data_IF_915103133953
#
_entry.id   IF_915103133953
#
_cell.length_a   1.000
_cell.length_b   1.000
_cell.length_c   1.000
_cell.angle_alpha   90.00
_cell.angle_beta   90.00
_cell.angle_gamma   90.00
#
_symmetry.space_group_name_H-M   'P 1'
#
loop_
_entity.id
_entity.type
_entity.pdbx_description
1 polymer ?
#
# COMPACT_ATOMS: atom_id res chain seq x y z
N UNK A 1 -17.41 17.98 1.14
CA UNK A 1 -16.19 17.37 0.39
C UNK A 1 -16.21 15.88 0.57
N UNK A 2 -15.92 14.73 -0.93
CA UNK A 2 -16.14 13.46 -0.76
C UNK A 2 -15.11 12.74 0.84
N UNK A 3 -15.67 11.91 1.01
CA UNK A 3 -14.45 11.09 1.89
C UNK A 3 -14.89 9.35 1.69
N UNK A 4 -13.56 9.06 2.01
CA UNK A 4 -13.14 7.09 2.24
C UNK A 4 -13.08 7.35 3.37
N UNK A 5 -13.96 6.91 4.49
CA UNK A 5 -13.60 6.12 5.82
C UNK A 5 -12.52 4.67 5.58
N UNK A 6 -11.81 4.88 6.30
CA UNK A 6 -10.57 3.64 6.43
C UNK A 6 -10.57 3.51 7.57
N UNK A 7 -10.57 1.79 7.72
CA UNK A 7 -10.37 1.00 9.15
C UNK A 7 -8.83 0.54 9.66
N UNK A 8 -9.01 0.75 10.43
CA UNK A 8 -7.67 -0.08 11.36
C UNK A 8 -7.56 -1.01 11.62
N UNK A 9 -6.72 -1.74 11.42
CA UNK A 9 -6.34 -3.21 11.21
C UNK A 9 -6.80 -3.58 12.90
N UNK A 10 -6.99 -4.67 13.21
CA UNK A 10 -7.41 -4.90 14.36
C UNK A 10 -6.23 -4.99 15.39
N UNK A 11 -5.23 -5.30 14.72
CA UNK A 11 -3.92 -5.09 15.38
C UNK A 11 -2.49 -4.31 14.81
N UNK A 12 -2.67 -3.50 15.38
CA UNK A 12 -1.19 -2.30 15.15
C UNK A 12 -0.25 -3.32 14.87
N UNK A 13 1.06 -2.64 13.83
CA UNK A 13 1.70 -3.06 13.71
C UNK A 13 2.80 -2.43 14.50
N UNK A 14 3.35 -3.06 15.45
CA UNK A 14 4.05 -2.78 16.50
C UNK A 14 5.81 -2.77 15.82
N UNK A 15 6.28 -1.67 15.92
CA UNK A 15 7.69 -0.87 15.63
C UNK A 15 8.46 -1.60 16.20
N UNK A 16 9.28 -2.36 16.59
CA UNK A 16 10.59 -2.55 17.07
C UNK A 16 11.63 -1.39 17.19
N UNK A 17 11.44 -0.44 18.15
CA UNK A 17 12.62 0.63 18.89
C UNK A 17 13.19 -0.10 20.20
N UNK A 18 14.86 0.04 20.15
CA UNK A 18 15.27 0.29 21.03
C UNK A 18 15.81 1.57 21.60
N UNK A 19 15.73 1.55 22.57
CA UNK A 19 15.82 2.53 23.99
C UNK A 19 17.56 2.55 23.88
N UNK A 20 18.10 3.94 24.30
CA UNK A 20 19.18 4.11 24.65
C UNK A 20 19.68 2.80 25.90
N UNK A 21 19.05 2.30 26.28
CA UNK A 21 19.55 1.21 27.45
C UNK A 21 19.36 -0.04 26.73
N UNK A 22 19.23 -0.58 25.05
CA UNK A 22 18.89 -1.88 24.54
C UNK A 22 17.42 -2.41 24.81
N UNK A 23 16.45 -1.75 25.84
CA UNK A 23 15.03 -2.26 26.00
C UNK A 23 14.34 -1.94 24.79
N UNK A 24 13.95 -2.97 24.19
CA UNK A 24 13.08 -3.22 23.17
C UNK A 24 11.83 -2.17 23.19
N UNK A 25 11.41 -1.10 22.80
CA UNK A 25 10.24 -1.24 22.61
C UNK A 25 9.44 -1.24 21.58
N UNK A 26 8.20 -1.39 21.63
CA UNK A 26 6.67 -1.87 20.66
C UNK A 26 5.99 -0.58 20.61
N UNK A 27 6.36 0.20 19.55
CA UNK A 27 5.41 1.30 19.56
C UNK A 27 4.22 0.87 18.44
N UNK A 28 2.91 1.28 18.65
CA UNK A 28 1.95 0.54 17.78
C UNK A 28 2.16 1.93 16.85
N UNK A 29 1.82 1.10 15.38
CA UNK A 29 1.98 2.03 14.19
C UNK A 29 0.67 1.51 13.74
N UNK A 30 -0.29 2.69 13.08
CA UNK A 30 -1.37 2.82 12.39
C UNK A 30 -1.12 2.39 11.25
N UNK A 31 -1.98 1.68 10.81
CA UNK A 31 -2.20 1.25 9.36
C UNK A 31 -3.96 1.05 8.83
N UNK A 32 -4.06 1.73 7.90
CA UNK A 32 -5.32 1.74 7.64
C UNK A 32 -5.91 1.07 6.39
N UNK A 33 -6.66 0.47 6.57
CA UNK A 33 -7.43 -0.46 5.57
C UNK A 33 -8.27 0.32 4.31
N UNK A 34 -8.48 -0.05 3.67
CA UNK A 34 -9.39 0.76 2.56
C UNK A 34 -9.40 -0.79 1.46
N UNK A 35 -10.35 -0.31 0.66
CA UNK A 35 -10.34 -1.37 -0.56
C UNK A 35 -10.01 -0.80 -2.33
N UNK A 36 -9.34 -1.73 -2.86
CA UNK A 36 -8.73 -1.31 -3.96
C UNK A 36 -9.05 -1.88 -5.24
N UNK A 37 -9.82 -1.04 -5.86
CA UNK A 37 -10.03 -1.73 -7.77
C UNK A 37 -9.05 -1.58 -8.62
N UNK A 38 -8.79 -2.49 -8.98
CA UNK A 38 -7.53 -2.81 -9.90
C UNK A 38 -8.23 -3.65 -11.44
N UNK A 39 -6.92 -3.30 -12.16
CA UNK A 39 -7.75 -3.49 -13.61
C UNK A 39 -8.13 -5.27 -13.70
N UNK A 40 -8.66 -5.49 -14.36
CA UNK A 40 -8.79 -7.34 -15.02
C UNK A 40 -9.49 -7.92 -13.57
N UNK A 41 -9.82 -7.01 -12.36
CA UNK A 41 -10.22 -8.36 -10.79
C UNK A 41 -11.89 -7.28 -11.05
N UNK A 42 -12.45 -8.52 -11.20
CA UNK A 42 -14.21 -8.52 -10.46
C UNK A 42 -14.06 -7.86 -9.02
N UNK A 43 -13.24 -8.49 -8.43
CA UNK A 43 -13.49 -8.03 -7.14
C UNK A 43 -12.42 -7.35 -6.18
N UNK A 44 -12.74 -6.06 -5.67
CA UNK A 44 -11.54 -5.51 -5.07
C UNK A 44 -11.06 -6.41 -4.05
N UNK A 45 -9.69 -5.72 -3.78
CA UNK A 45 -8.32 -6.08 -3.14
C UNK A 45 -8.28 -5.55 -1.63
N UNK A 46 -7.71 -6.12 -0.57
CA UNK A 46 -7.42 -4.88 0.44
C UNK A 46 -6.10 -4.26 -0.07
N UNK A 47 -6.48 -3.36 0.79
CA UNK A 47 -5.57 -1.75 0.75
C UNK A 47 -5.11 -1.62 1.93
N UNK A 48 -3.80 -1.32 2.07
CA UNK A 48 -2.85 -0.77 3.33
C UNK A 48 -2.45 0.73 2.53
N UNK A 49 -2.90 2.03 3.60
CA UNK A 49 -2.25 3.17 3.49
C UNK A 49 -1.15 3.38 4.40
N UNK A 50 -0.16 3.31 3.97
CA UNK A 50 1.42 3.18 5.13
C UNK A 50 2.09 4.18 4.33
N UNK A 51 1.83 5.18 5.34
CA UNK A 51 3.00 6.46 5.22
C UNK A 51 4.27 6.43 5.28
N UNK A 52 4.75 5.59 5.58
CA UNK A 52 6.24 5.09 5.78
C UNK A 52 6.53 4.27 4.17
N UNK A 53 5.64 4.26 3.14
CA UNK A 53 6.00 3.78 1.79
C UNK A 53 5.62 4.94 1.18
N UNK A 54 7.27 5.17 0.14
CA UNK A 54 7.41 6.47 -0.77
C UNK A 54 6.46 5.69 -1.81
N UNK A 55 6.38 5.03 -2.22
CA UNK A 55 5.40 4.37 -3.44
C UNK A 55 4.23 3.45 -3.15
N UNK A 56 3.04 3.30 -3.75
CA UNK A 56 2.20 2.11 -3.96
C UNK A 56 2.50 1.20 -4.41
N UNK A 57 2.96 -0.08 -4.09
CA UNK A 57 3.84 -1.41 -4.20
C UNK A 57 2.58 -2.56 -4.33
N UNK A 58 2.92 -3.60 -4.88
CA UNK A 58 2.17 -4.56 -5.23
C UNK A 58 2.78 -6.15 -5.08
N UNK A 59 2.39 -7.07 -4.65
CA UNK A 59 3.57 -8.04 -5.26
C UNK A 59 2.78 -8.88 -5.97
N UNK A 60 3.94 -9.87 -6.39
CA UNK A 60 3.36 -11.00 -7.37
C UNK A 60 1.71 -11.45 -7.59
N UNK A 61 1.69 -12.29 -6.46
CA UNK A 61 0.70 -12.41 -6.04
C UNK A 61 -1.28 -11.51 -6.86
N UNK A 62 -0.54 -10.06 -6.91
CA UNK A 62 -1.90 -9.38 -7.39
C UNK A 62 -1.44 -8.85 -8.96
N UNK A 63 -0.48 -8.44 -9.17
CA UNK A 63 0.15 -7.90 -10.41
C UNK A 63 0.76 -8.83 -11.48
N UNK A 64 0.65 -10.07 -11.13
CA UNK A 64 0.72 -11.40 -12.17
C UNK A 64 -0.92 -11.11 -12.91
N UNK A 65 -1.84 -10.98 -13.00
CA UNK A 65 -3.63 -10.63 -13.35
C UNK A 65 -3.13 -9.30 -14.10
N UNK A 66 -2.16 -8.34 -14.60
CA UNK A 66 -2.17 -7.83 -14.96
C UNK A 66 -1.55 -7.78 -16.41
N UNK A 67 -2.35 -7.27 -17.20
CA UNK A 67 -1.42 -7.11 -18.93
C UNK A 67 -0.56 -6.30 -19.69
N UNK A 68 0.49 -6.68 -19.47
CA UNK A 68 1.61 -5.70 -20.50
C UNK A 68 1.63 -4.94 -21.45
N UNK A 69 1.68 -3.69 -21.54
CA UNK A 69 0.74 -2.69 -22.46
C UNK A 69 -0.45 -2.87 -22.67
N UNK A 70 -1.39 -3.65 -22.19
CA UNK A 70 -2.83 -2.82 -21.90
C UNK A 70 -3.31 -2.73 -20.39
N UNK A 71 -2.63 -3.09 -19.60
CA UNK A 71 -2.73 -2.55 -18.15
C UNK A 71 -2.33 -2.01 -17.40
N UNK A 72 -0.63 -2.09 -18.33
CA UNK A 72 0.41 -1.28 -17.36
C UNK A 72 1.31 -1.18 -18.89
N UNK A 73 2.55 0.07 -18.12
CA UNK A 73 3.39 0.14 -19.79
C UNK A 73 4.82 0.65 -18.40
N UNK A 74 6.18 -0.29 -18.75
CA UNK A 74 7.04 -0.47 -17.60
C UNK A 74 7.53 1.13 -17.77
N UNK A 75 8.23 1.77 -16.82
CA UNK A 75 9.05 3.11 -17.15
C UNK A 75 10.05 2.32 -17.05
N UNK A 76 11.37 2.49 -17.83
CA UNK A 76 12.92 1.87 -18.36
C UNK A 76 13.89 2.85 -17.47
N UNK A 77 14.58 1.99 -16.70
CA UNK A 77 15.77 2.62 -16.35
C UNK A 77 16.55 3.28 -17.26
N UNK A 78 17.30 4.19 -16.59
CA UNK A 78 18.13 5.17 -17.17
C UNK A 78 19.31 4.17 -17.74
N UNK A 79 20.34 4.06 -18.89
CA UNK A 79 21.33 3.21 -18.93
C UNK A 79 22.30 3.27 -17.81
N UNK A 80 22.58 2.16 -17.57
CA UNK A 80 23.88 2.04 -16.61
C UNK A 80 23.03 1.46 -14.67
N UNK A 81 21.75 2.03 -14.37
CA UNK A 81 21.63 1.62 -13.39
C UNK A 81 21.11 0.20 -13.22
N UNK A 82 21.18 -0.51 -12.27
CA UNK A 82 20.63 -1.86 -11.74
C UNK A 82 19.66 -2.23 -11.15
N UNK A 83 18.51 -3.23 -11.93
CA UNK A 83 17.60 -3.51 -11.26
C UNK A 83 17.31 -3.04 -9.64
N UNK A 84 16.18 -2.54 -9.32
CA UNK A 84 16.46 -1.84 -8.04
C UNK A 84 15.95 -2.96 -7.10
N UNK A 85 16.45 -2.99 -5.97
CA UNK A 85 16.25 -4.15 -4.53
C UNK A 85 15.98 -3.22 -3.20
N UNK A 86 15.13 -3.89 -2.77
CA UNK A 86 14.48 -3.64 -1.86
C UNK A 86 14.68 -4.75 -0.62
N UNK A 87 14.03 -4.26 0.78
CA UNK A 87 13.99 -4.84 1.73
C UNK A 87 13.37 -4.47 2.47
N UNK A 88 12.02 -5.72 3.13
CA UNK A 88 11.67 -5.22 4.28
C UNK A 88 10.81 -6.86 5.22
N UNK A 89 11.17 -6.50 6.22
CA UNK A 89 11.12 -7.82 7.24
C UNK A 89 11.38 -8.94 7.12
N UNK A 90 12.88 -8.42 6.56
CA UNK A 90 13.93 -9.85 6.34
C UNK A 90 13.75 -10.38 4.59
N UNK A 91 12.25 -10.25 3.80
CA UNK A 91 12.46 -10.12 2.26
C UNK A 91 13.17 -9.38 1.88
N UNK A 92 14.09 -9.69 0.80
CA UNK A 92 14.70 -9.24 -0.43
C UNK A 92 13.98 -9.33 -1.82
N UNK A 93 13.88 -8.61 -1.89
CA UNK A 93 12.99 -8.14 -3.26
C UNK A 93 13.63 -7.59 -4.68
N UNK A 94 13.52 -7.87 -5.72
CA UNK A 94 13.84 -6.64 -6.71
C UNK A 94 12.25 -6.18 -7.63
N UNK A 95 12.35 -4.77 -7.75
CA UNK A 95 10.87 -4.16 -8.41
C UNK A 95 11.53 -3.72 -9.79
N UNK A 96 9.80 -3.07 -10.30
CA UNK A 96 10.40 -2.35 -11.18
C UNK A 96 9.39 -0.89 -11.00
N UNK A 97 9.40 0.02 -11.48
CA UNK A 97 8.00 0.97 -11.70
C UNK A 97 7.82 0.59 -12.94
N UNK A 98 5.90 0.76 -13.16
CA UNK A 98 5.41 1.41 -13.84
C UNK A 98 3.98 2.12 -14.18
N UNK A 99 4.01 2.57 -15.18
CA UNK A 99 2.73 3.68 -15.38
C UNK A 99 1.71 2.38 -15.47
N UNK A 100 0.49 2.78 -14.68
CA UNK A 100 -0.66 2.26 -14.27
C UNK A 100 -1.34 2.96 -16.34
N UNK A 101 -2.08 2.16 -17.10
CA UNK A 101 -3.13 2.69 -18.06
C UNK A 101 -4.32 2.39 -18.10
N UNK A 102 -4.88 1.57 -16.96
CA UNK A 102 -6.07 1.19 -16.42
C UNK A 102 -6.10 2.33 -15.19
N UNK A 103 -7.53 2.88 -14.50
CA UNK A 103 -7.48 3.36 -13.42
C UNK A 103 -7.51 2.99 -11.88
N UNK A 104 -6.81 3.11 -11.18
CA UNK A 104 -6.75 2.65 -9.77
C UNK A 104 -8.07 3.14 -9.01
N UNK A 105 -8.73 2.51 -8.30
CA UNK A 105 -9.92 2.95 -7.35
C UNK A 105 -9.31 2.76 -6.31
N UNK A 106 -9.69 3.86 -5.10
CA UNK A 106 -9.52 3.74 -3.92
C UNK A 106 -11.19 3.61 -2.91
N UNK A 107 -12.32 2.63 -2.76
CA UNK A 107 -13.11 3.23 -2.48
C UNK A 107 -13.58 2.42 -0.73
N UNK A 108 -14.81 2.86 -0.24
CA UNK A 108 -15.74 1.93 0.39
C UNK A 108 -16.98 1.77 -0.65
N UNK A 109 -18.11 1.25 -0.04
CA UNK A 109 -19.17 0.99 -0.64
C UNK A 109 -19.80 1.95 -1.44
N UNK A 110 -19.57 2.80 -1.25
CA UNK A 110 -20.24 4.52 -1.51
C UNK A 110 -19.66 5.02 -2.71
N UNK A 111 -18.44 5.72 -2.18
CA UNK A 111 -17.85 6.36 -3.01
C UNK A 111 -16.50 5.96 -3.01
N UNK A 112 -16.15 5.88 -4.69
CA UNK A 112 -15.03 6.17 -5.32
C UNK A 112 -13.83 7.18 -5.58
N UNK A 113 -12.61 6.87 -5.27
CA UNK A 113 -11.60 7.93 -5.50
C UNK A 113 -10.70 6.88 -6.62
N UNK A 114 -10.73 7.15 -7.98
CA UNK A 114 -10.13 6.73 -9.01
C UNK A 114 -9.06 7.65 -9.48
N UNK A 115 -7.96 7.36 -10.01
CA UNK A 115 -6.66 8.13 -10.36
C UNK A 115 -6.31 7.18 -11.90
N UNK A 116 -6.11 7.84 -13.00
CA UNK A 116 -5.65 7.57 -14.27
C UNK A 116 -4.22 7.54 -14.27
N UNK A 117 -2.70 6.77 -14.73
CA UNK A 117 -1.40 6.72 -15.21
C UNK A 117 -0.66 6.89 -13.60
N UNK A 118 -1.24 6.14 -12.47
CA UNK A 118 -0.44 5.94 -11.17
C UNK A 118 0.54 5.36 -11.67
N UNK A 119 1.75 5.71 -10.98
CA UNK A 119 3.04 4.85 -11.01
C UNK A 119 3.30 3.87 -9.47
N UNK A 120 3.07 3.11 -10.02
CA UNK A 120 3.31 1.92 -9.23
C UNK A 120 4.79 0.87 -9.10
N UNK A 121 4.79 0.17 -8.15
CA UNK A 121 6.02 -0.87 -7.69
C UNK A 121 5.56 -1.67 -8.13
N UNK A 122 5.55 -3.15 -9.22
CA UNK A 122 6.02 -4.56 -9.00
C UNK A 122 6.77 -4.84 -8.42
N UNK A 123 7.03 -5.88 -7.56
CA UNK A 123 7.69 -6.62 -6.87
C UNK A 123 7.81 -8.13 -7.28
N UNK A 124 8.94 -8.52 -7.54
CA UNK A 124 9.05 -9.96 -8.32
C UNK A 124 9.20 -10.37 -6.73
N UNK A 125 8.25 -11.83 -6.86
CA UNK A 125 7.67 -12.51 -5.78
C UNK A 125 7.08 -11.69 -4.60
N UNK A 126 6.57 -12.83 -3.78
CA UNK A 126 5.52 -12.39 -2.61
C UNK A 126 6.45 -12.24 -0.79
N UNK A 127 6.45 -11.31 -0.13
CA UNK A 127 6.31 -11.07 1.13
C UNK A 127 6.26 -12.69 1.93
N UNK A 128 6.84 -12.75 2.09
CA UNK A 128 6.55 -14.25 3.42
C UNK A 128 5.53 -13.88 4.14
N UNK A 129 4.96 -14.94 3.95
CA UNK A 129 3.65 -15.39 4.81
C UNK A 129 4.20 -15.45 6.52
N UNK A 130 3.98 -15.31 7.76
CA UNK A 130 4.43 -15.74 8.89
C UNK A 130 3.37 -17.16 9.20
N UNK A 131 4.11 -17.90 9.87
CA UNK A 131 3.84 -19.13 10.01
C UNK A 131 2.32 -19.02 10.88
N UNK A 132 0.84 -19.88 10.27
CA UNK A 132 -0.14 -19.62 11.14
C UNK A 132 -0.85 -18.79 10.78
N UNK A 133 -0.63 -17.30 9.60
CA UNK A 133 -0.83 -16.55 8.79
C UNK A 133 -1.64 -16.67 7.63
N UNK A 134 -3.16 -16.59 7.22
CA UNK A 134 -3.50 -16.72 6.32
C UNK A 134 -3.61 -15.13 5.61
N UNK A 135 -2.78 -14.38 5.96
CA UNK A 135 -2.94 -12.92 5.44
C UNK A 135 -2.98 -13.01 3.93
N UNK A 136 -4.19 -12.38 2.87
CA UNK A 136 -4.30 -12.09 2.12
C UNK A 136 -3.13 -11.14 1.09
N UNK A 137 -2.90 -11.47 0.12
CA UNK A 137 -2.05 -10.47 -0.44
C UNK A 137 -2.58 -8.98 -0.14
N UNK A 138 -1.72 -8.34 -0.15
CA UNK A 138 -2.39 -6.82 0.38
C UNK A 138 -1.65 -5.82 -0.73
N UNK A 139 -2.41 -4.65 -1.29
CA UNK A 139 -2.14 -3.79 -1.99
C UNK A 139 -1.09 -2.71 -0.62
N UNK A 140 -0.12 -2.06 -1.11
CA UNK A 140 0.66 -1.29 -0.06
C UNK A 140 0.38 0.42 -1.09
N UNK A 141 -0.28 1.39 -0.13
CA UNK A 141 -0.47 2.69 -0.76
C UNK A 141 0.64 3.18 -0.21
N UNK A 142 1.33 3.68 -1.05
CA UNK A 142 2.43 4.79 -0.72
C UNK A 142 2.24 6.68 -1.13
N UNK A 143 2.56 7.34 -0.77
CA UNK A 143 2.59 9.09 -0.30
C UNK A 143 2.76 9.25 -2.18
N UNK A 144 3.99 8.37 -3.25
CA UNK A 144 3.94 9.16 -4.22
C UNK A 144 3.40 8.23 -5.24
N UNK A 145 3.27 8.30 -6.79
CA UNK A 145 2.82 7.97 -7.94
C UNK A 145 1.29 8.38 -8.34
N UNK A 146 0.94 9.12 -7.19
CA UNK A 146 -0.31 10.01 -7.80
C UNK A 146 -1.85 9.31 -7.43
N UNK A 147 -1.78 8.41 -6.93
CA UNK A 147 -3.13 7.61 -6.43
C UNK A 147 -3.40 8.63 -5.38
N UNK A 148 -2.89 8.95 -4.16
CA UNK A 148 -3.45 10.16 -3.21
C UNK A 148 -3.03 11.32 -3.84
N UNK A 149 -2.45 12.11 -4.70
CA UNK A 149 -2.52 13.57 -5.16
C UNK A 149 -3.83 13.94 -4.85
N UNK A 150 -3.84 15.31 -4.42
CA UNK A 150 -4.76 15.82 -3.86
C UNK A 150 -5.76 15.12 -3.13
N UNK A 151 -5.73 14.31 -1.77
CA UNK A 151 -5.77 13.89 -0.69
C UNK A 151 -5.50 14.88 0.40
N UNK A 152 -6.11 14.33 1.63
CA UNK A 152 -5.96 14.92 2.63
C UNK A 152 -6.59 13.51 3.60
N UNK A 153 -5.08 13.23 4.35
CA UNK A 153 -5.54 12.39 5.57
C UNK A 153 -5.76 12.26 6.56
N UNK A 154 -7.07 12.38 7.32
CA UNK A 154 -7.64 13.25 8.44
C UNK A 154 -7.28 11.65 9.30
N UNK A 155 -6.97 11.70 10.80
CA UNK A 155 -6.50 10.67 11.72
C UNK A 155 -6.97 11.22 12.45
N UNK A 156 -7.93 10.77 13.13
CA UNK A 156 -8.88 11.10 14.87
C UNK A 156 -8.40 10.19 15.67
N UNK A 157 -8.01 10.45 16.83
CA UNK A 157 -7.53 9.37 18.23
C UNK A 157 -8.70 9.92 19.06
N UNK A 158 -9.14 8.63 19.88
CA UNK A 158 -9.84 8.74 21.34
C UNK A 158 -9.14 8.37 22.22
N UNK A 159 -8.19 9.07 23.35
CA UNK A 159 -7.20 8.70 23.98
C UNK A 159 -7.74 8.03 25.42
N UNK A 160 -9.33 8.43 25.43
CA UNK A 160 -9.56 7.40 26.44
C UNK A 160 -10.03 5.55 25.89
N UNK A 161 -10.45 5.43 24.83
CA UNK A 161 -10.12 4.08 24.19
C UNK A 161 -8.78 3.42 23.56
N UNK A 162 -7.75 4.25 23.16
CA UNK A 162 -7.04 4.53 22.51
C UNK A 162 -7.73 4.09 20.40
N UNK A 163 -8.74 4.38 20.64
CA UNK A 163 -9.24 4.43 19.52
C UNK A 163 -8.72 5.38 18.29
N UNK A 164 -8.05 4.71 17.05
CA UNK A 164 -7.87 5.51 16.12
C UNK A 164 -8.96 5.31 14.66
N UNK A 165 -9.30 6.76 13.88
CA UNK A 165 -10.23 6.46 12.69
C UNK A 165 -9.61 7.24 11.86
N UNK A 166 -9.16 6.91 10.66
CA UNK A 166 -8.62 7.28 9.57
C UNK A 166 -10.05 7.73 8.23
N UNK A 167 -9.85 9.47 7.54
CA UNK A 167 -10.46 9.13 6.63
C UNK A 167 -10.04 9.97 5.33
N UNK A 168 -10.10 9.70 4.38
CA UNK A 168 -9.75 10.30 2.93
C UNK A 168 -10.65 11.04 2.18
N UNK A 169 -10.06 12.53 2.49
CA UNK A 169 -10.89 13.68 1.36
C UNK A 169 -10.40 13.86 0.59
N UNK A 170 -10.99 14.58 -0.39
CA UNK A 170 -9.92 15.28 -1.75
C UNK A 170 -11.60 16.00 -2.12
#
# INVERSE_FOLDING_TARGET
MPEIRLSTPAVWAALPVRNANGVRLSLPRAQFRCLVRLPNLTMPRDGIIDTGSPFTWMPEAIWQHFRPGIDFEELPFEPGYTVPRGQTAGWNFTFRFVRMLQPIGLYDFQIELARDRVIVQLTNGNPPIPPGSQRPAVVVIGLWGGLLEGTSLRIATDAATGHVAGALEW
#
